data_IF_046289100489
#
_entry.id   IF_046289100489
#
_cell.length_a   1.000
_cell.length_b   1.000
_cell.length_c   1.000
_cell.angle_alpha   90.00
_cell.angle_beta   90.00
_cell.angle_gamma   90.00
#
_symmetry.space_group_name_H-M   'P 1'
#
loop_
_entity.id
_entity.type
_entity.pdbx_description
1 polymer ?
#
# COMPACT_ATOMS: atom_id res chain seq x y z
N UNK A 1 -2.40 -4.88 -18.27
CA UNK A 1 -1.76 -3.93 -16.91
C UNK A 1 -0.03 -4.53 -16.56
N UNK A 2 0.54 -3.48 -16.31
CA UNK A 2 1.69 -3.53 -16.16
C UNK A 2 2.31 -4.31 -14.75
N UNK A 3 3.11 -4.89 -14.85
CA UNK A 3 3.86 -5.09 -13.53
C UNK A 3 4.66 -4.15 -12.41
N UNK A 4 4.39 -3.10 -13.04
CA UNK A 4 4.77 -1.82 -11.81
C UNK A 4 3.07 -1.55 -11.34
N UNK A 5 2.21 -1.45 -12.03
CA UNK A 5 0.50 -1.37 -11.78
C UNK A 5 -0.15 -2.25 -10.99
N UNK A 6 0.39 -3.50 -11.24
CA UNK A 6 0.21 -4.67 -10.11
C UNK A 6 0.76 -5.03 -8.89
N UNK A 7 1.83 -4.19 -8.41
CA UNK A 7 2.43 -4.53 -7.63
C UNK A 7 1.78 -3.15 -6.76
N UNK A 8 1.26 -2.02 -7.13
CA UNK A 8 1.47 -1.28 -6.55
C UNK A 8 0.03 -1.12 -6.47
N UNK A 9 -0.80 -2.05 -6.83
CA UNK A 9 -2.23 -2.51 -6.63
C UNK A 9 -2.35 -3.62 -5.77
N UNK A 10 -1.49 -4.30 -5.06
CA UNK A 10 -1.62 -5.28 -4.08
C UNK A 10 -0.91 -4.52 -3.09
N UNK A 11 0.38 -3.41 -2.98
CA UNK A 11 0.42 -3.01 -2.32
C UNK A 11 -0.81 -1.85 -1.09
N UNK A 12 -1.22 -1.67 -1.89
CA UNK A 12 -2.73 -0.50 -1.70
C UNK A 12 -3.71 -1.43 -0.93
N UNK A 13 -3.92 -2.67 -1.04
CA UNK A 13 -5.10 -4.00 -1.00
C UNK A 13 -4.35 -4.27 0.11
N UNK A 14 -3.33 -4.29 0.62
CA UNK A 14 -2.84 -4.80 2.04
C UNK A 14 -2.79 -3.59 2.74
N UNK A 15 -2.58 -2.60 2.52
CA UNK A 15 -2.46 -1.09 3.63
C UNK A 15 -4.21 -1.14 3.57
N UNK A 16 -5.02 -1.36 2.83
CA UNK A 16 -6.59 -0.87 3.04
C UNK A 16 -6.75 -2.38 4.28
N UNK A 17 -6.05 -3.52 3.75
CA UNK A 17 -6.92 -4.69 4.02
C UNK A 17 -6.52 -4.71 5.93
N UNK A 18 -5.21 -4.06 6.16
CA UNK A 18 -4.75 -4.20 7.53
C UNK A 18 -5.58 -3.25 8.30
N UNK A 19 -5.73 -1.45 7.12
CA UNK A 19 -6.28 -0.66 8.20
C UNK A 19 -8.10 -0.90 8.73
N UNK A 20 -8.86 -1.70 7.51
CA UNK A 20 -10.16 -2.34 8.04
C UNK A 20 -10.44 -3.46 8.89
N UNK A 21 -9.24 -4.12 9.08
CA UNK A 21 -9.24 -5.13 10.04
C UNK A 21 -8.57 -4.67 11.37
N UNK A 22 -8.04 -3.68 11.67
CA UNK A 22 -7.56 -2.87 13.03
C UNK A 22 -5.88 -3.90 12.76
N UNK A 23 -5.20 -3.87 11.69
CA UNK A 23 -4.04 -4.66 11.80
C UNK A 23 -2.92 -4.00 11.75
N UNK A 24 -1.55 -4.48 12.00
CA UNK A 24 -0.54 -3.73 11.86
C UNK A 24 0.05 -3.44 9.77
N UNK A 25 0.73 -2.04 9.86
CA UNK A 25 1.07 -1.79 8.41
C UNK A 25 1.93 -3.04 7.83
N UNK A 26 1.51 -3.67 6.25
CA UNK A 26 1.92 -4.30 6.06
C UNK A 26 3.75 -4.05 5.71
N UNK A 27 3.97 -5.27 6.02
CA UNK A 27 5.47 -5.33 5.13
C UNK A 27 5.73 -5.65 3.85
N UNK A 28 6.98 -4.90 3.22
CA UNK A 28 7.10 -4.85 1.96
C UNK A 28 7.52 -6.52 1.46
N UNK A 29 6.86 -7.53 0.91
CA UNK A 29 7.35 -9.04 0.75
C UNK A 29 8.48 -8.97 0.01
N UNK A 30 8.98 -7.73 -1.09
CA UNK A 30 9.46 -7.52 -2.33
C UNK A 30 11.53 -7.94 -1.40
N UNK A 31 12.22 -7.88 -2.07
CA UNK A 31 13.63 -8.14 -2.36
C UNK A 31 14.07 -6.19 -2.23
N UNK A 32 15.11 -5.41 -1.16
CA UNK A 32 15.04 -4.29 -1.21
C UNK A 32 15.64 -4.20 -2.37
N UNK A 33 16.64 -4.88 -3.26
CA UNK A 33 17.13 -4.86 -4.55
C UNK A 33 16.64 -4.71 -5.90
N UNK A 34 15.15 -4.82 -5.71
CA UNK A 34 14.20 -5.66 -6.92
C UNK A 34 13.16 -3.85 -7.07
N UNK A 35 13.04 -3.60 -8.53
CA UNK A 35 11.78 -2.83 -8.88
C UNK A 35 10.67 -3.16 -8.26
N UNK A 36 10.29 -4.14 -8.06
CA UNK A 36 9.03 -4.27 -7.36
C UNK A 36 9.15 -4.08 -5.88
N UNK A 37 9.86 -4.05 -5.24
CA UNK A 37 10.28 -3.23 -3.84
C UNK A 37 10.18 -2.04 -3.90
N UNK A 38 10.46 -1.23 -4.98
CA UNK A 38 10.04 0.64 -5.29
C UNK A 38 8.99 0.34 -5.55
N UNK A 39 7.96 -0.43 -6.36
CA UNK A 39 6.27 -0.02 -6.32
C UNK A 39 5.82 -0.57 -5.59
N UNK A 40 6.20 -1.72 -4.76
CA UNK A 40 5.14 -1.48 -3.57
C UNK A 40 4.96 -0.63 -2.42
N UNK A 41 6.69 0.07 -1.96
CA UNK A 41 6.32 0.96 -1.50
C UNK A 41 5.64 2.30 -1.99
N UNK A 42 5.88 2.62 -3.05
CA UNK A 42 5.47 3.59 -3.99
C UNK A 42 3.30 3.35 -3.41
N UNK A 43 3.14 2.29 -4.00
CA UNK A 43 1.51 1.52 -3.59
C UNK A 43 0.87 1.73 -2.19
N UNK A 44 2.15 1.38 -1.58
CA UNK A 44 1.43 1.14 0.30
C UNK A 44 1.36 3.27 0.80
N UNK A 45 2.77 3.74 -0.04
CA UNK A 45 2.44 5.31 0.82
C UNK A 45 1.23 5.67 -0.17
N UNK A 46 0.98 5.72 -1.04
CA UNK A 46 0.07 6.24 -1.78
C UNK A 46 -1.24 5.92 -0.96
N UNK A 47 -1.71 4.91 -0.52
CA UNK A 47 -2.86 4.03 -0.10
C UNK A 47 -3.04 4.60 1.26
N UNK A 48 -1.56 4.89 2.04
CA UNK A 48 -1.69 5.52 3.47
C UNK A 48 -2.29 6.76 3.57
N UNK A 49 -1.92 7.85 2.79
CA UNK A 49 -2.29 8.97 2.53
C UNK A 49 -3.94 9.14 1.89
N UNK A 50 -4.49 8.26 1.04
CA UNK A 50 -5.75 8.45 0.84
C UNK A 50 -6.37 7.67 2.08
N UNK A 51 -5.94 6.91 2.73
CA UNK A 51 -6.64 6.51 3.84
C UNK A 51 -6.79 7.80 4.71
N UNK A 52 -5.67 8.54 5.33
CA UNK A 52 -5.35 9.43 6.13
C UNK A 52 -6.38 10.31 5.82
N UNK A 53 -6.22 11.03 4.44
CA UNK A 53 -7.10 11.88 3.90
C UNK A 53 -8.53 11.51 4.24
N UNK A 54 -9.32 10.39 3.53
CA UNK A 54 -10.71 9.57 3.81
C UNK A 54 -10.67 9.86 5.73
N UNK A 55 -10.42 9.35 6.25
CA UNK A 55 -10.32 9.55 7.82
C UNK A 55 -10.38 10.52 8.19
N UNK A 56 -9.76 11.81 7.65
CA UNK A 56 -10.01 13.30 8.01
C UNK A 56 -11.12 13.97 7.55
N UNK A 57 -12.12 13.49 6.49
CA UNK A 57 -12.97 13.95 6.14
C UNK A 57 -14.12 13.18 6.86
N UNK A 58 -14.37 12.22 7.50
CA UNK A 58 -15.27 10.97 8.01
C UNK A 58 -15.04 11.40 9.54
N UNK A 59 -14.82 12.43 10.06
CA UNK A 59 -14.61 12.63 11.26
C UNK A 59 -14.78 14.36 11.83
#
# INVERSE_FOLDING_TARGET
MTTARIVQREARDAVIAARFRNGAAPANPYRKATRRHLWWNMGARRAELAVADLMRVGA
#
